data_IF_560262663687
#
_entry.id   IF_560262663687
#
_cell.length_a   1.000
_cell.length_b   1.000
_cell.length_c   1.000
_cell.angle_alpha   90.00
_cell.angle_beta   90.00
_cell.angle_gamma   90.00
#
_symmetry.space_group_name_H-M   'P 1'
#
loop_
_entity.id
_entity.type
_entity.pdbx_description
1 polymer ?
#
# COMPACT_ATOMS: atom_id res chain seq x y z
N UNK A 1 18.18 9.40 27.56
CA UNK A 1 17.87 8.10 26.59
C UNK A 1 19.17 8.23 24.97
N UNK A 2 20.05 7.30 24.44
CA UNK A 2 21.15 8.21 23.54
C UNK A 2 20.04 8.07 22.68
N UNK A 3 19.94 9.09 21.86
CA UNK A 3 19.62 9.60 20.48
C UNK A 3 19.79 8.30 19.34
N UNK A 4 18.86 7.33 18.89
CA UNK A 4 19.26 6.84 18.05
C UNK A 4 19.85 7.67 16.94
N UNK A 5 20.87 6.56 15.82
CA UNK A 5 21.42 7.17 14.74
C UNK A 5 20.71 7.39 13.75
N UNK A 6 21.01 8.16 12.69
CA UNK A 6 19.98 8.15 11.47
C UNK A 6 20.25 7.39 10.93
N UNK A 7 18.92 6.98 10.16
CA UNK A 7 19.26 6.11 8.93
C UNK A 7 19.87 6.18 7.84
N UNK A 8 20.34 5.24 7.29
CA UNK A 8 21.26 5.36 5.80
C UNK A 8 20.15 5.26 4.77
N UNK A 9 19.10 4.40 4.95
CA UNK A 9 17.73 4.21 4.14
C UNK A 9 16.60 4.28 4.26
N UNK A 10 15.44 5.31 3.50
CA UNK A 10 14.53 5.47 3.68
C UNK A 10 13.46 4.39 2.90
N UNK A 11 12.73 3.21 3.42
CA UNK A 11 12.22 2.73 2.47
C UNK A 11 10.26 2.86 2.56
N UNK A 12 9.74 3.17 1.28
CA UNK A 12 8.32 3.37 1.78
C UNK A 12 7.72 2.29 0.39
N UNK A 13 6.57 2.32 1.68
CA UNK A 13 5.14 1.91 1.04
C UNK A 13 4.70 2.67 -0.46
N UNK A 14 3.95 2.26 -1.29
CA UNK A 14 3.22 3.57 -2.07
C UNK A 14 2.12 3.97 -1.75
N UNK A 15 0.82 3.22 -2.19
CA UNK A 15 -0.69 3.51 -1.57
C UNK A 15 -0.45 3.49 -0.37
N UNK A 16 -1.31 4.93 0.16
CA UNK A 16 -1.61 5.29 1.25
C UNK A 16 -0.45 6.27 2.10
N UNK A 17 0.71 6.24 1.56
CA UNK A 17 1.97 6.67 1.92
C UNK A 17 2.01 7.71 1.12
N UNK A 18 2.66 7.43 -0.04
CA UNK A 18 3.42 8.55 -1.53
C UNK A 18 2.10 9.03 -2.20
N UNK A 19 1.09 7.91 -2.14
CA UNK A 19 0.03 8.27 -2.74
C UNK A 19 -0.91 8.07 -2.10
N UNK A 20 -2.47 8.35 -2.78
CA UNK A 20 -3.58 8.36 -1.48
C UNK A 20 -3.88 6.81 -1.62
N UNK A 21 -4.48 6.11 -0.65
CA UNK A 21 -4.60 5.24 -0.79
C UNK A 21 -5.83 4.19 -1.39
N UNK A 22 -5.74 3.55 -1.89
CA UNK A 22 -6.74 2.50 -2.93
C UNK A 22 -7.97 1.58 -1.51
N UNK A 23 -7.99 2.10 -0.41
CA UNK A 23 -8.78 1.53 0.32
C UNK A 23 -9.55 2.62 0.67
N UNK A 24 -9.33 3.99 0.47
CA UNK A 24 -10.39 5.13 0.79
C UNK A 24 -11.45 4.67 -0.92
N UNK A 25 -10.40 4.53 -1.82
CA UNK A 25 -11.67 4.30 -2.91
C UNK A 25 -12.96 3.16 -2.65
N UNK A 26 -12.26 2.23 -2.02
CA UNK A 26 -12.78 0.82 -1.76
C UNK A 26 -14.27 1.49 -0.39
N UNK A 27 -13.75 2.70 0.35
CA UNK A 27 -14.85 2.63 1.32
C UNK A 27 -15.82 3.67 0.33
N UNK A 28 -15.53 4.36 -0.21
CA UNK A 28 -16.53 5.40 -1.17
C UNK A 28 -17.25 4.57 -1.63
N UNK A 29 -16.88 3.34 -2.39
CA UNK A 29 -17.62 2.37 -3.64
C UNK A 29 -18.69 1.68 -2.55
N UNK A 30 -17.98 1.34 -1.41
CA UNK A 30 -19.12 0.45 -0.30
C UNK A 30 -20.54 1.52 -0.09
N UNK A 31 -19.63 2.62 0.87
CA UNK A 31 -21.20 3.85 0.93
C UNK A 31 -22.32 3.91 -0.44
N UNK A 32 -21.29 4.03 -1.56
CA UNK A 32 -22.15 4.34 -2.78
C UNK A 32 -23.48 3.28 -2.91
N UNK A 33 -22.75 1.98 -2.98
CA UNK A 33 -23.72 0.88 -3.24
C UNK A 33 -24.27 0.23 -2.13
N UNK A 34 -24.33 0.85 -0.93
CA UNK A 34 -25.05 0.49 0.28
C UNK A 34 -24.97 -1.02 0.84
N UNK A 35 -23.29 -1.02 0.65
CA UNK A 35 -22.66 -2.12 1.05
C UNK A 35 -22.09 -1.92 2.79
N UNK A 36 -22.60 -2.52 3.25
CA UNK A 36 -21.62 -3.00 4.72
C UNK A 36 -20.43 -2.39 4.63
N UNK A 37 -20.05 -0.68 5.49
CA UNK A 37 -18.54 -0.44 5.50
C UNK A 37 -17.34 -1.69 6.20
N UNK A 38 -16.06 -2.18 5.69
CA UNK A 38 -15.43 -2.70 5.44
C UNK A 38 -15.42 -4.30 4.69
N UNK A 39 -16.78 -4.67 4.22
CA UNK A 39 -16.67 -5.80 3.61
C UNK A 39 -15.83 -6.36 2.90
N UNK A 40 -15.47 -5.07 1.95
CA UNK A 40 -14.80 -5.86 0.54
C UNK A 40 -13.16 -5.80 1.29
N UNK A 41 -12.92 -5.07 1.84
CA UNK A 41 -11.66 -4.94 2.71
C UNK A 41 -11.27 -6.60 3.44
N UNK A 42 -12.49 -7.10 4.43
CA UNK A 42 -12.54 -8.36 4.98
C UNK A 42 -12.58 -9.09 4.19
N UNK A 43 -13.38 -9.27 2.71
CA UNK A 43 -13.13 -9.95 2.21
C UNK A 43 -11.68 -10.38 1.31
N UNK A 44 -11.08 -9.58 0.97
CA UNK A 44 -10.35 -9.70 0.54
C UNK A 44 -9.30 -10.36 1.33
N UNK A 45 -9.05 -10.04 2.54
CA UNK A 45 -8.00 -10.48 3.82
C UNK A 45 -8.81 -12.23 3.96
N UNK A 46 -9.81 -12.36 4.00
CA UNK A 46 -10.83 -13.98 3.67
C UNK A 46 -9.94 -15.05 3.22
N UNK A 47 -9.34 -14.39 2.53
CA UNK A 47 -8.91 -15.13 0.98
C UNK A 47 -7.54 -15.12 0.64
N UNK A 48 -6.76 -14.79 2.01
CA UNK A 48 -5.22 -14.40 1.72
C UNK A 48 -4.17 -16.05 2.05
N UNK A 49 -3.88 -16.76 1.51
CA UNK A 49 -3.14 -15.89 -0.03
C UNK A 49 -3.91 -16.26 -0.87
N UNK A 50 -4.22 -16.31 -1.33
CA UNK A 50 -5.20 -17.39 -2.67
C UNK A 50 -6.43 -16.41 -3.66
N UNK A 51 -6.65 -15.63 -3.02
CA UNK A 51 -8.20 -14.92 -3.65
C UNK A 51 -7.05 -14.41 -4.62
N UNK A 52 -7.96 -14.31 -5.51
CA UNK A 52 -7.76 -13.41 -6.92
C UNK A 52 -6.97 -11.66 -6.68
N UNK A 53 -7.28 -11.12 -5.91
CA UNK A 53 -6.08 -10.03 -5.65
C UNK A 53 -4.82 -10.19 -5.51
N UNK A 54 -4.91 -11.74 -4.21
CA UNK A 54 -3.67 -11.80 -4.06
C UNK A 54 -2.34 -12.75 -5.10
N UNK A 55 -3.19 -12.94 -5.89
CA UNK A 55 -2.34 -13.69 -7.26
C UNK A 55 -2.19 -12.63 -8.11
N UNK A 56 -3.12 -11.87 -8.40
CA UNK A 56 -2.43 -10.71 -9.07
C UNK A 56 -1.21 -9.82 -8.28
N UNK A 57 -1.29 -9.29 -7.31
CA UNK A 57 -0.48 -8.49 -6.86
C UNK A 57 0.59 -9.33 -6.54
N UNK A 58 1.04 -10.69 -6.99
CA UNK A 58 2.26 -11.30 -7.10
C UNK A 58 2.41 -11.57 -8.45
N UNK A 59 1.57 -10.97 -9.30
CA UNK A 59 1.70 -11.53 -10.51
C UNK A 59 1.49 -12.91 -11.37
N UNK A 60 1.10 -13.62 -10.69
CA UNK A 60 1.22 -15.09 -10.99
C UNK A 60 -0.38 -15.30 -11.66
N UNK A 61 -1.42 -14.13 -12.08
CA UNK A 61 -2.13 -13.95 -12.80
C UNK A 61 -2.10 -12.95 -13.37
N UNK A 62 -2.68 -12.33 -14.78
CA UNK A 62 -2.71 -11.36 -15.70
C UNK A 62 -3.57 -10.33 -15.36
N UNK A 63 -3.60 -9.31 -15.15
CA UNK A 63 -4.43 -8.20 -14.91
C UNK A 63 -5.47 -8.13 -16.49
N UNK A 64 -6.76 -8.60 -16.31
CA UNK A 64 -7.24 -9.25 -17.30
C UNK A 64 -8.81 -9.64 -17.07
N UNK A 65 -10.18 -9.87 -18.10
CA UNK A 65 -10.95 -10.11 -17.91
C UNK A 65 -11.68 -11.52 -17.33
N UNK A 66 -10.24 -12.41 -17.14
CA UNK A 66 -10.56 -13.50 -16.15
C UNK A 66 -10.33 -12.95 -14.44
N UNK A 67 -9.03 -12.09 -14.04
CA UNK A 67 -8.92 -11.20 -13.19
C UNK A 67 -9.89 -10.73 -12.31
N UNK A 68 -10.97 -10.34 -13.14
CA UNK A 68 -12.28 -9.55 -12.94
C UNK A 68 -13.26 -10.53 -12.62
N UNK A 69 -13.35 -11.45 -13.40
CA UNK A 69 -14.22 -12.86 -13.11
C UNK A 69 -13.96 -13.20 -11.49
N UNK A 70 -12.85 -13.56 -11.58
CA UNK A 70 -12.61 -14.14 -10.01
C UNK A 70 -12.30 -13.40 -8.82
N UNK A 71 -12.11 -11.94 -9.57
CA UNK A 71 -12.14 -11.07 -7.86
C UNK A 71 -13.79 -11.01 -7.72
N UNK A 72 -14.73 -10.76 -8.61
CA UNK A 72 -15.94 -10.85 -8.33
C UNK A 72 -16.89 -12.14 -7.37
N UNK A 73 -16.10 -12.97 -8.00
CA UNK A 73 -16.76 -14.31 -7.33
C UNK A 73 -16.09 -14.15 -6.40
N UNK A 74 -14.81 -14.07 -5.87
CA UNK A 74 -14.24 -13.62 -4.46
C UNK A 74 -15.26 -13.12 -3.35
N UNK A 75 -15.40 -11.70 -3.91
CA UNK A 75 -16.13 -10.79 -3.26
C UNK A 75 -17.52 -11.46 -3.37
N UNK A 76 -18.08 -11.82 -3.96
CA UNK A 76 -19.35 -12.13 -3.79
C UNK A 76 -19.39 -14.04 -3.11
N UNK A 77 -18.51 -14.36 -2.40
CA UNK A 77 -18.83 -15.77 -1.60
C UNK A 77 -19.53 -15.38 -0.50
N UNK A 78 -20.81 -16.08 -0.61
CA UNK A 78 -22.15 -16.47 0.76
C UNK A 78 -21.18 -16.73 1.92
N UNK A 79 -20.40 -17.44 1.84
CA UNK A 79 -19.69 -17.45 3.18
C UNK A 79 -19.02 -16.74 3.93
N UNK A 80 -18.28 -15.86 3.59
CA UNK A 80 -17.57 -15.33 3.61
C UNK A 80 -18.15 -13.86 3.91
N UNK A 81 -19.21 -13.31 3.50
CA UNK A 81 -20.51 -12.51 3.57
C UNK A 81 -21.10 -12.92 4.80
N UNK A 82 -21.71 -14.11 5.13
CA UNK A 82 -22.26 -14.41 6.23
C UNK A 82 -21.80 -14.10 6.94
N UNK A 83 -19.74 -14.53 7.07
CA UNK A 83 -18.71 -14.49 8.24
C UNK A 83 -18.80 -13.26 8.91
N UNK A 84 -18.80 -12.42 7.93
CA UNK A 84 -18.81 -10.35 8.33
C UNK A 84 -19.84 -10.11 8.82
N UNK A 85 -21.40 -10.70 8.31
CA UNK A 85 -22.31 -10.61 8.96
C UNK A 85 -22.59 -10.85 10.42
N UNK A 86 -22.14 -11.94 10.60
CA UNK A 86 -21.76 -12.60 12.06
C UNK A 86 -20.66 -11.60 13.35
N UNK A 87 -19.75 -11.34 12.60
CA UNK A 87 -18.28 -11.12 13.31
C UNK A 87 -18.37 -9.44 13.30
N UNK A 88 -18.99 -8.82 12.22
CA UNK A 88 -19.11 -7.29 12.28
C UNK A 88 -20.42 -6.99 12.47
N UNK A 89 -21.30 -6.97 12.25
CA UNK A 89 -22.64 -6.39 12.47
C UNK A 89 -23.41 -7.16 13.15
N UNK A 90 -23.01 -8.70 14.12
CA UNK A 90 -23.62 -9.05 14.97
C UNK A 90 -24.90 -9.80 14.14
N UNK A 91 -25.55 -10.29 13.12
CA UNK A 91 -26.39 -10.88 12.30
C UNK A 91 -26.17 -12.50 12.77
N UNK A 92 -26.47 -13.27 13.46
CA UNK A 92 -26.43 -14.34 14.22
C UNK A 92 -27.45 -15.63 13.76
N UNK A 93 -28.20 -15.30 13.24
CA UNK A 93 -29.38 -15.98 12.42
C UNK A 93 -29.52 -16.34 11.07
N UNK A 94 -28.95 -17.31 10.69
CA UNK A 94 -28.68 -17.44 9.36
C UNK A 94 -29.81 -17.18 8.22
N UNK A 95 -31.08 -17.31 8.81
CA UNK A 95 -32.79 -16.63 7.75
C UNK A 95 -32.46 -14.86 8.13
N UNK A 96 -32.10 -14.37 9.09
CA UNK A 96 -31.58 -12.70 8.74
C UNK A 96 -30.66 -12.07 8.10
N UNK A 97 -29.33 -12.75 7.54
CA UNK A 97 -28.17 -12.48 6.35
C UNK A 97 -28.83 -11.99 5.09
N UNK A 98 -28.91 -10.95 4.47
CA UNK A 98 -29.39 -10.48 3.59
C UNK A 98 -28.26 -10.78 2.19
N UNK A 99 -28.98 -11.05 1.77
CA UNK A 99 -28.69 -11.14 -0.01
C UNK A 99 -26.99 -10.81 -0.25
N UNK A 100 -26.55 -11.02 -0.80
CA UNK A 100 -24.89 -10.88 -1.15
C UNK A 100 -24.73 -9.76 -1.87
N UNK A 101 -23.96 -8.86 -1.37
CA UNK A 101 -24.61 -7.82 -2.61
C UNK A 101 -24.05 -8.01 -4.13
N UNK A 102 -24.33 -7.07 -4.96
CA UNK A 102 -23.48 -7.56 -5.98
C UNK A 102 -22.56 -6.39 -6.42
N UNK A 103 -21.49 -7.22 -6.66
CA UNK A 103 -20.21 -5.76 -6.75
C UNK A 103 -19.70 -6.06 -8.41
N UNK A 104 -19.85 -4.33 -9.01
CA UNK A 104 -19.09 -4.16 -10.20
C UNK A 104 -17.48 -4.59 -9.83
N UNK A 105 -16.83 -5.69 -10.14
CA UNK A 105 -15.23 -5.88 -9.39
C UNK A 105 -14.25 -4.51 -10.44
N UNK A 106 -15.09 -4.59 -11.73
CA UNK A 106 -14.13 -3.71 -12.83
C UNK A 106 -14.34 -2.32 -11.97
N UNK A 107 -15.42 -1.37 -12.23
CA UNK A 107 -15.34 -0.17 -11.77
C UNK A 107 -14.38 0.01 -10.22
N UNK A 108 -14.72 -1.42 -9.47
CA UNK A 108 -13.98 -1.43 -7.91
C UNK A 108 -12.67 -1.00 -8.19
N UNK A 109 -12.10 -2.46 -9.14
CA UNK A 109 -10.59 -1.99 -9.63
C UNK A 109 -9.93 -0.88 -9.77
N UNK A 110 -10.64 -0.48 -11.21
CA UNK A 110 -10.16 0.41 -11.98
C UNK A 110 -10.12 1.82 -10.75
N UNK A 111 -11.12 2.15 -10.26
CA UNK A 111 -11.17 3.38 -9.24
C UNK A 111 -10.30 3.41 -8.04
N UNK A 112 -10.29 2.40 -7.88
CA UNK A 112 -8.87 1.92 -6.85
C UNK A 112 -7.26 2.40 -7.15
N UNK A 113 -7.17 1.67 -8.58
CA UNK A 113 -5.89 2.18 -9.60
C UNK A 113 -6.33 3.58 -9.67
N UNK A 114 -7.19 4.27 -10.21
CA UNK A 114 -6.96 5.69 -10.43
C UNK A 114 -6.61 6.84 -9.19
N UNK A 115 -7.37 5.97 -8.09
CA UNK A 115 -7.11 6.86 -6.96
C UNK A 115 -5.63 6.95 -6.59
N UNK A 116 -5.49 5.86 -6.24
CA UNK A 116 -3.72 5.20 -5.95
C UNK A 116 -2.61 5.49 -7.30
N UNK A 117 -3.21 6.90 -7.87
CA UNK A 117 -1.95 7.51 -8.44
C UNK A 117 -2.26 9.46 -7.78
N UNK A 118 -2.86 9.63 -7.26
CA UNK A 118 -3.20 11.06 -6.98
C UNK A 118 -2.06 11.21 -5.50
N UNK A 119 -1.38 11.97 -5.62
CA UNK A 119 -0.30 12.28 -4.91
C UNK A 119 -0.71 13.02 -3.58
N UNK A 120 -0.42 11.75 -2.11
CA UNK A 120 -0.18 12.20 -0.80
C UNK A 120 0.19 13.88 -0.34
N UNK A 121 -0.69 14.71 -0.14
CA UNK A 121 -0.82 16.15 -0.36
C UNK A 121 0.53 16.20 1.19
N UNK A 122 1.12 15.77 1.79
CA UNK A 122 1.92 15.36 2.66
C UNK A 122 3.38 14.84 2.76
N UNK A 123 3.03 13.48 2.48
CA UNK A 123 4.54 13.10 1.95
C UNK A 123 4.92 12.93 0.98
N UNK A 124 4.15 13.78 -0.28
CA UNK A 124 5.04 14.19 -1.58
C UNK A 124 6.21 14.90 -1.64
N UNK A 125 5.25 16.03 -1.70
CA UNK A 125 6.00 17.21 -1.06
C UNK A 125 7.55 16.98 -0.31
N UNK A 126 7.57 16.23 1.16
CA UNK A 126 8.60 15.70 1.72
C UNK A 126 9.74 14.54 1.07
N UNK A 127 8.85 13.83 0.20
CA UNK A 127 9.44 12.63 -1.01
C UNK A 127 10.62 13.48 -1.51
N UNK A 128 10.14 14.71 -2.62
CA UNK A 128 10.62 15.79 -3.39
C UNK A 128 11.61 16.34 -2.35
N UNK A 129 11.53 16.76 -1.25
CA UNK A 129 12.75 17.35 -0.58
C UNK A 129 13.48 16.43 0.02
N UNK A 130 13.22 15.31 0.57
CA UNK A 130 14.11 14.49 1.07
C UNK A 130 15.27 13.65 -0.46
N UNK A 131 14.67 14.16 -1.74
CA UNK A 131 15.24 13.58 -3.04
C UNK A 131 16.32 14.67 -3.02
N UNK A 132 15.70 16.25 -3.51
CA UNK A 132 16.66 17.11 -3.21
C UNK A 132 17.94 17.40 -2.33
N UNK A 133 17.57 16.64 -1.01
CA UNK A 133 18.85 16.97 -0.20
C UNK A 133 19.75 16.28 -0.30
N UNK A 134 19.55 14.74 -1.35
CA UNK A 134 21.00 13.90 -1.51
C UNK A 134 21.05 13.23 -0.16
N UNK A 135 20.48 13.47 0.74
CA UNK A 135 21.33 13.11 2.12
C UNK A 135 20.67 11.47 2.62
N UNK A 136 20.00 10.73 1.83
CA UNK A 136 19.30 9.53 2.09
C UNK A 136 19.01 8.78 1.07
N UNK A 137 19.17 7.55 1.50
CA UNK A 137 18.47 6.62 0.26
C UNK A 137 17.34 6.32 0.30
N UNK A 138 16.66 6.20 -0.80
CA UNK A 138 15.10 6.28 -0.68
C UNK A 138 15.10 5.15 -1.64
N UNK A 139 14.20 4.20 -1.57
CA UNK A 139 13.85 2.47 -1.57
C UNK A 139 12.16 2.85 -1.69
N UNK A 140 11.35 1.85 -2.37
CA UNK A 140 10.08 1.15 -2.24
C UNK A 140 9.99 0.28 -2.35
N UNK A 141 8.87 -0.37 -1.56
CA UNK A 141 8.30 -1.51 -1.72
C UNK A 141 6.87 -1.64 -1.30
N UNK A 142 6.35 -2.06 -2.38
CA UNK A 142 4.75 -1.95 -2.54
C UNK A 142 3.91 -3.49 -3.17
N UNK A 143 3.35 -3.65 -2.40
CA UNK A 143 2.22 -4.38 -3.57
C UNK A 143 1.94 -3.94 -4.44
N UNK A 144 1.87 -4.35 -5.68
CA UNK A 144 1.54 -3.19 -7.06
C UNK A 144 0.68 -4.57 -8.00
N UNK A 145 0.39 -4.18 -9.35
CA UNK A 145 -0.28 -5.33 -10.43
C UNK A 145 0.13 -4.45 -11.35
N UNK A 146 0.26 -5.62 -12.08
CA UNK A 146 1.10 -5.04 -13.91
C UNK A 146 -0.39 -5.35 -14.84
N UNK A 147 0.00 -3.76 -14.76
CA UNK A 147 -1.10 -3.00 -16.34
C UNK A 147 -1.14 -3.88 -17.43
N UNK A 148 -2.32 -4.18 -17.98
CA UNK A 148 -2.51 -4.99 -19.47
C UNK A 148 -1.54 -3.75 -19.96
N UNK A 149 -1.40 -4.35 -21.23
CA UNK A 149 -0.21 -4.16 -22.21
C UNK A 149 -0.95 -2.95 -22.74
N UNK A 150 0.00 -1.80 -23.20
CA UNK A 150 -1.23 -0.69 -24.23
C UNK A 150 -1.66 0.29 -23.17
N UNK A 151 -2.22 -0.10 -21.43
CA UNK A 151 -2.50 0.79 -20.95
C UNK A 151 -2.31 1.99 -20.67
N UNK A 152 -2.83 3.04 -20.09
CA UNK A 152 -2.59 4.35 -20.16
C UNK A 152 -1.03 4.57 -18.46
N UNK A 153 -1.83 3.88 -17.73
CA UNK A 153 -0.90 3.60 -16.36
C UNK A 153 0.44 3.16 -17.00
N UNK A 154 0.46 2.10 -17.64
CA UNK A 154 2.06 1.91 -18.22
C UNK A 154 3.10 3.34 -18.38
N UNK A 155 2.36 3.89 -18.88
CA UNK A 155 2.97 5.19 -19.20
C UNK A 155 3.75 6.29 -17.87
N UNK A 156 5.02 6.19 -17.51
CA UNK A 156 5.48 7.13 -16.68
C UNK A 156 5.50 8.23 -17.15
N UNK A 157 5.15 9.25 -16.13
CA UNK A 157 4.87 10.85 -16.33
C UNK A 157 6.21 11.22 -15.81
N UNK A 158 6.72 12.93 -15.74
CA UNK A 158 7.42 13.11 -15.40
C UNK A 158 7.02 13.33 -13.59
N UNK A 159 6.14 13.20 -12.92
CA UNK A 159 5.74 13.45 -12.26
C UNK A 159 5.23 11.82 -11.22
N UNK A 160 5.44 11.17 -11.94
CA UNK A 160 5.35 9.78 -11.03
C UNK A 160 6.35 9.67 -9.71
N UNK A 161 5.97 8.85 -8.90
CA UNK A 161 6.36 9.05 -7.46
C UNK A 161 7.63 7.89 -7.69
N UNK A 162 7.48 7.28 -9.03
CA UNK A 162 8.65 5.53 -9.43
C UNK A 162 10.30 6.58 -9.53
N UNK A 163 9.80 7.73 -9.98
CA UNK A 163 11.26 8.58 -10.07
C UNK A 163 12.08 9.02 -8.94
N UNK A 164 11.72 9.31 -8.17
CA UNK A 164 12.30 9.29 -6.68
C UNK A 164 12.77 8.49 -6.17
N UNK A 165 12.53 7.01 -6.50
CA UNK A 165 13.39 5.89 -5.86
C UNK A 165 14.49 5.20 -6.71
N UNK A 166 15.47 5.06 -5.91
CA UNK A 166 16.46 4.55 -6.66
C UNK A 166 16.36 2.98 -6.60
N UNK A 167 15.78 2.47 -6.02
CA UNK A 167 15.86 1.01 -5.73
C UNK A 167 14.09 1.32 -5.28
N UNK A 168 13.23 0.25 -6.51
CA UNK A 168 11.54 -0.49 -6.75
C UNK A 168 11.25 -1.27 -6.34
N UNK A 169 10.81 -1.99 -5.36
CA UNK A 169 10.60 -3.59 -5.41
C UNK A 169 9.56 -3.46 -5.36
N UNK A 170 8.20 -4.44 -6.79
CA UNK A 170 7.27 -4.13 -6.82
C UNK A 170 7.30 -5.43 -7.06
N UNK A 171 5.52 -6.14 -5.69
CA UNK A 171 5.75 -7.55 -5.47
C UNK A 171 4.91 -8.17 -6.88
N UNK A 172 4.24 -7.64 -8.02
CA UNK A 172 3.71 -8.51 -9.04
C UNK A 172 5.41 -8.51 -9.67
N UNK A 173 6.08 -7.87 -9.98
CA UNK A 173 7.41 -8.12 -10.69
C UNK A 173 8.61 -9.31 -10.38
N UNK A 174 8.12 -9.12 -8.72
CA UNK A 174 9.10 -10.28 -8.21
C UNK A 174 8.02 -11.56 -7.93
N UNK A 175 6.91 -11.49 -7.83
CA UNK A 175 6.78 -13.14 -7.85
C UNK A 175 6.32 -13.15 -6.01
N UNK A 176 6.55 -12.01 -5.72
CA UNK A 176 6.30 -11.79 -3.75
C UNK A 176 5.13 -11.15 -3.18
N UNK A 177 4.83 -10.97 -1.52
CA UNK A 177 3.73 -9.92 -1.40
C UNK A 177 4.42 -9.34 0.18
N UNK A 178 4.17 -8.64 0.84
CA UNK A 178 3.70 -7.94 1.96
C UNK A 178 2.25 -8.38 2.37
N UNK A 179 2.74 -9.15 3.55
CA UNK A 179 3.59 -9.11 4.15
C UNK A 179 4.62 -10.60 4.20
N UNK A 180 4.71 -11.51 3.72
CA UNK A 180 5.67 -12.30 3.71
C UNK A 180 7.23 -11.85 3.70
N UNK A 181 8.30 -12.66 4.37
CA UNK A 181 9.25 -12.48 4.85
C UNK A 181 10.01 -12.35 3.83
N UNK A 182 9.89 -12.80 2.56
CA UNK A 182 10.93 -12.82 1.30
C UNK A 182 11.11 -11.60 0.67
N UNK A 183 9.75 -11.00 0.69
CA UNK A 183 10.25 -9.56 -0.14
C UNK A 183 10.86 -8.65 0.24
N UNK A 184 11.11 -8.37 1.85
CA UNK A 184 11.66 -7.81 2.48
C UNK A 184 12.94 -8.17 2.47
N UNK A 185 13.05 -9.51 2.52
CA UNK A 185 14.61 -10.25 2.41
C UNK A 185 15.00 -10.04 1.06
N UNK A 186 14.63 -9.88 0.14
CA UNK A 186 14.73 -9.42 -1.15
C UNK A 186 15.26 -7.76 -1.14
N UNK A 187 14.47 -6.81 -0.79
CA UNK A 187 14.48 -6.01 -0.57
C UNK A 187 15.90 -5.03 0.38
N UNK A 188 16.57 -6.11 1.30
CA UNK A 188 17.61 -5.79 2.16
C UNK A 188 18.25 -6.36 1.34
N UNK A 189 18.50 -7.38 0.26
CA UNK A 189 19.46 -7.81 -0.78
C UNK A 189 19.73 -6.38 -1.68
N UNK A 190 18.89 -6.50 -2.58
CA UNK A 190 18.65 -5.22 -3.42
C UNK A 190 20.06 -3.87 -2.33
N UNK A 191 18.90 -3.26 -1.24
CA UNK A 191 19.58 -1.96 -0.59
C UNK A 191 21.47 -2.58 -0.18
N UNK A 192 21.52 -3.97 -0.16
CA UNK A 192 22.98 -3.82 0.38
C UNK A 192 23.91 -3.94 -1.10
N UNK A 193 23.58 -4.74 -2.47
CA UNK A 193 23.82 -4.87 -3.52
C UNK A 193 24.07 -3.32 -4.61
N UNK A 194 23.30 -2.29 -3.60
CA UNK A 194 23.41 -1.08 -4.67
C UNK A 194 24.04 -0.29 -3.38
N UNK A 195 23.95 -0.10 -2.21
CA UNK A 195 24.50 1.04 -1.43
C UNK A 195 25.59 0.30 -0.42
N UNK A 196 26.03 -0.47 0.07
CA UNK A 196 27.11 -1.23 1.13
C UNK A 196 26.39 -2.36 1.06
N UNK A 197 27.49 -3.04 1.67
CA UNK A 197 26.72 -4.59 2.38
C UNK A 197 27.06 -4.52 3.92
N UNK A 198 27.35 -3.45 4.31
CA UNK A 198 27.37 -2.72 6.00
C UNK A 198 26.34 -2.60 6.20
N UNK A 199 25.08 -2.24 5.09
CA UNK A 199 24.12 -1.69 5.59
C UNK A 199 22.57 -2.68 6.48
N UNK A 200 23.00 -2.21 7.23
CA UNK A 200 22.34 -3.36 8.48
C UNK A 200 20.71 -2.92 8.60
N UNK A 201 19.50 -3.59 9.13
CA UNK A 201 18.15 -3.58 8.99
C UNK A 201 17.87 -2.43 9.87
N UNK A 202 18.24 -2.19 11.19
CA UNK A 202 18.66 -0.55 11.91
C UNK A 202 19.05 0.34 11.12
N UNK A 203 19.53 0.13 9.98
CA UNK A 203 19.72 1.64 9.29
C UNK A 203 18.76 1.85 8.53
N UNK A 204 17.67 1.66 8.42
CA UNK A 204 16.25 1.31 7.56
C UNK A 204 15.47 2.08 8.51
N UNK A 205 15.13 2.84 7.36
CA UNK A 205 13.15 2.95 8.33
C UNK A 205 12.35 3.17 7.14
N UNK A 206 10.97 2.23 7.60
CA UNK A 206 10.03 1.40 6.51
C UNK A 206 8.59 2.73 6.83
N UNK A 207 8.09 3.12 6.01
CA UNK A 207 7.07 3.59 5.99
C UNK A 207 5.87 2.79 5.10
N UNK A 208 5.03 2.09 6.03
CA UNK A 208 3.73 1.77 5.50
C UNK A 208 2.89 2.11 6.23
N UNK A 209 1.25 1.65 5.77
CA UNK A 209 0.10 2.62 6.23
C UNK A 209 -0.71 0.86 6.98
N UNK A 210 -0.52 -0.43 6.62
CA UNK A 210 -0.57 -1.66 7.16
C UNK A 210 0.20 -1.98 7.84
N UNK A 211 -0.74 -2.25 9.70
CA UNK A 211 -0.44 -2.96 10.19
C UNK A 211 0.86 -3.85 10.65
N UNK A 212 0.21 -4.98 9.77
CA UNK A 212 0.80 -6.26 9.27
C UNK A 212 2.38 -6.06 8.72
N UNK A 213 2.09 -5.14 7.68
CA UNK A 213 3.73 -5.56 6.81
C UNK A 213 4.72 -4.66 7.96
N UNK A 214 4.12 -3.46 8.34
CA UNK A 214 5.32 -3.23 9.31
C UNK A 214 5.71 -4.36 10.85
N UNK A 215 4.68 -5.10 10.98
CA UNK A 215 5.06 -5.98 11.90
C UNK A 215 6.29 -7.08 11.43
N UNK A 216 5.55 -7.38 10.23
CA UNK A 216 6.94 -8.46 9.44
C UNK A 216 8.30 -7.48 9.45
N UNK A 217 8.52 -6.39 8.49
CA UNK A 217 9.43 -4.93 9.17
C UNK A 217 10.42 -5.47 10.28
N UNK A 218 9.82 -5.05 11.32
CA UNK A 218 10.02 -5.00 12.85
C UNK A 218 11.06 -6.11 13.39
N UNK A 219 10.04 -7.60 12.87
CA UNK A 219 10.94 -8.83 13.17
C UNK A 219 11.84 -9.22 12.23
N UNK A 220 12.24 -8.32 11.74
CA UNK A 220 13.84 -8.39 10.56
C UNK A 220 14.79 -7.09 11.09
N UNK A 221 14.45 -6.17 12.14
CA UNK A 221 14.95 -5.20 13.02
C UNK A 221 14.83 -4.04 11.78
N UNK A 222 14.37 -3.80 10.68
CA UNK A 222 13.71 -2.23 10.01
C UNK A 222 12.89 -2.04 11.35
N UNK A 223 13.48 -0.78 11.63
CA UNK A 223 12.62 0.32 12.41
C UNK A 223 11.37 1.03 10.95
N UNK A 224 10.09 0.88 11.91
CA UNK A 224 9.42 1.51 11.53
C UNK A 224 8.62 2.86 11.84
N UNK A 225 7.70 3.73 10.67
CA UNK A 225 7.27 4.76 11.20
C UNK A 225 5.50 4.33 10.42
N UNK A 226 4.35 4.14 10.91
CA UNK A 226 3.07 4.17 10.71
C UNK A 226 2.40 4.95 10.03
N UNK A 227 1.80 4.97 9.04
CA UNK A 227 1.35 6.12 8.12
C UNK A 227 0.06 5.98 8.60
N UNK A 228 -0.92 6.45 9.51
CA UNK A 228 -2.37 6.14 9.56
C UNK A 228 -2.75 7.54 8.37
N UNK A 229 -3.96 6.48 7.91
CA UNK A 229 -4.41 7.43 6.47
C UNK A 229 -5.44 8.73 7.18
N UNK A 230 -5.36 9.71 6.92
CA UNK A 230 -5.88 10.80 6.70
C UNK A 230 -5.02 11.71 7.69
N UNK A 231 -3.82 10.86 8.01
CA UNK A 231 -2.61 11.48 9.36
C UNK A 231 -1.24 11.69 8.90
N UNK A 232 -1.60 11.79 7.55
CA UNK A 232 -0.03 11.73 7.12
C UNK A 232 0.99 12.71 7.41
N UNK A 233 0.43 13.65 7.65
CA UNK A 233 1.41 14.68 8.18
C UNK A 233 1.91 14.70 9.72
N UNK A 234 1.56 13.53 10.57
CA UNK A 234 1.78 13.18 11.54
C UNK A 234 2.90 12.20 11.51
N UNK A 235 2.91 10.96 10.32
CA UNK A 235 4.22 10.24 9.47
C UNK A 235 5.40 10.78 9.03
N UNK A 236 5.10 12.13 8.36
CA UNK A 236 6.11 12.98 7.87
C UNK A 236 6.64 14.00 9.20
N UNK A 237 6.29 14.47 10.52
CA UNK A 237 6.82 14.74 11.32
C UNK A 237 7.32 14.11 12.07
N UNK A 238 6.85 12.81 12.31
CA UNK A 238 8.06 11.67 12.64
C UNK A 238 9.12 10.90 11.88
N UNK A 239 8.98 11.44 10.69
CA UNK A 239 10.35 11.36 9.69
C UNK A 239 10.94 12.18 9.81
N UNK A 240 10.44 13.61 9.96
CA UNK A 240 11.39 15.37 10.18
C UNK A 240 12.78 14.59 11.60
N UNK A 241 11.81 14.16 12.53
CA UNK A 241 12.59 14.11 13.46
C UNK A 241 13.58 12.94 13.49
N UNK A 242 13.58 11.73 12.78
CA UNK A 242 14.16 10.68 12.50
C UNK A 242 15.54 11.35 11.26
N UNK A 243 15.26 11.96 10.30
CA UNK A 243 16.29 12.58 9.75
C UNK A 243 16.81 14.14 10.15
N UNK A 244 15.98 14.83 10.88
CA UNK A 244 16.43 16.44 11.17
C UNK A 244 16.41 16.74 9.92
N UNK A 245 15.73 16.54 9.48
CA UNK A 245 15.25 17.50 8.02
C UNK A 245 13.71 18.19 7.98
N UNK A 246 13.70 19.23 7.48
CA UNK A 246 12.07 20.42 7.29
C UNK A 246 11.76 19.96 6.43
N UNK A 247 10.83 18.74 6.47
CA UNK A 247 10.28 18.00 5.28
C UNK A 247 8.68 18.42 5.16
N UNK A 248 7.92 19.19 6.55
CA UNK A 248 6.67 19.37 6.19
C UNK A 248 6.80 20.92 5.97
N UNK A 249 5.48 21.13 4.99
CA UNK A 249 5.57 22.79 4.40
C UNK A 249 4.14 23.28 5.32
N UNK A 250 4.61 24.67 6.23
CA UNK A 250 3.84 25.48 6.98
C UNK A 250 1.98 25.44 6.51
N UNK A 251 1.72 25.07 5.62
CA UNK A 251 0.28 25.27 4.90
C UNK A 251 0.38 23.84 4.39
N UNK A 252 -0.89 23.19 4.56
CA UNK A 252 -1.65 22.02 3.43
C UNK A 252 -1.69 22.85 1.55
N UNK A 253 -0.74 22.34 0.96
CA UNK A 253 -1.29 22.83 -0.39
C UNK A 253 -2.43 22.95 -0.66
N UNK A 254 -2.91 24.37 -1.25
CA UNK A 254 -4.13 24.46 -1.48
C UNK A 254 -4.31 23.26 -2.95
N UNK A 255 -5.61 22.68 -2.61
CA UNK A 255 -5.94 21.82 -3.13
C UNK A 255 -6.66 22.10 -4.62
N UNK A 256 -5.65 22.52 -5.45
CA UNK A 256 -6.41 23.43 -7.16
C UNK A 256 -7.39 21.89 -7.34
N UNK A 257 -8.62 22.54 -7.46
CA UNK A 257 -10.28 22.03 -7.58
C UNK A 257 -9.85 22.18 -9.35
#
# INVERSE_FOLDING_TARGET
MASQPRPKVLMFDIGGVCVVSPFQAILDYEIQHGIPKGYINYAIRELTPNGAWHKLERGEIPNDANFMRGFKADLERPEIWAKFQRERLGVKERSRVPPVPTIDAETLYWTMMSTARQPDPYMYPALKRLKASGQYKLAALSNTTIFPDGHEYNVVGPDDVRHIFEIFVSSAHVGMRKPNRDIYELALKLIRERWGHDIAPHDIVFLDDIGENLKTAKSLGIRTIRVVLGRTNEAVKELEAVTGLHLLEEQPPTAKL
#
